data_IF_395351440648
#
_entry.id   IF_395351440648
#
_cell.length_a   1.000
_cell.length_b   1.000
_cell.length_c   1.000
_cell.angle_alpha   90.00
_cell.angle_beta   90.00
_cell.angle_gamma   90.00
#
_symmetry.space_group_name_H-M   'P 1'
#
loop_
_entity.id
_entity.type
_entity.pdbx_description
1 polymer ?
#
# COMPACT_ATOMS: atom_id res chain seq x y z
N UNK A 1 6.00 18.11 -20.89
CA UNK A 1 6.38 18.95 -20.41
C UNK A 1 5.36 19.66 -19.35
N UNK A 2 6.45 20.00 -18.16
CA UNK A 2 6.21 20.48 -16.32
C UNK A 2 5.44 21.87 -16.68
N UNK A 3 4.97 21.99 -15.77
CA UNK A 3 4.41 23.05 -15.16
C UNK A 3 5.54 24.27 -14.96
N UNK A 4 6.89 23.77 -14.61
CA UNK A 4 7.91 24.96 -14.67
C UNK A 4 8.38 24.95 -15.97
N UNK A 5 8.56 24.43 -17.50
CA UNK A 5 8.82 24.60 -18.48
C UNK A 5 7.62 25.34 -19.11
N UNK A 6 6.58 25.63 -18.54
CA UNK A 6 5.55 26.57 -19.16
C UNK A 6 5.67 27.98 -18.40
N UNK A 7 5.89 28.15 -17.12
CA UNK A 7 6.42 29.46 -16.24
C UNK A 7 7.65 29.61 -16.88
N UNK A 8 8.53 29.13 -17.69
CA UNK A 8 9.77 29.79 -18.09
C UNK A 8 9.90 30.31 -19.71
N UNK A 9 8.99 29.62 -20.60
CA UNK A 9 8.09 30.29 -21.76
C UNK A 9 7.71 31.47 -21.82
N UNK A 10 7.11 31.38 -20.76
CA UNK A 10 5.65 32.78 -20.16
C UNK A 10 6.75 33.98 -20.15
N UNK A 11 7.80 33.77 -19.28
CA UNK A 11 8.58 34.51 -18.66
C UNK A 11 9.88 35.17 -19.93
N UNK A 12 10.36 34.37 -20.82
CA UNK A 12 11.01 34.28 -22.32
C UNK A 12 9.92 35.28 -23.35
N UNK A 13 9.11 34.92 -22.43
CA UNK A 13 7.84 36.16 -24.15
C UNK A 13 7.42 36.97 -23.51
N UNK A 14 7.09 37.48 -22.33
CA UNK A 14 7.80 38.65 -21.62
C UNK A 14 8.86 39.66 -21.72
N UNK A 15 10.07 39.22 -21.71
CA UNK A 15 11.22 39.71 -22.35
C UNK A 15 11.78 40.08 -23.47
N UNK A 16 10.61 38.95 -24.49
CA UNK A 16 11.47 39.20 -26.01
C UNK A 16 10.22 40.12 -26.72
N UNK A 17 8.61 39.81 -26.04
CA UNK A 17 7.88 40.97 -26.82
C UNK A 17 6.58 41.61 -26.20
N UNK A 18 6.77 42.91 -25.79
CA UNK A 18 6.55 43.65 -25.26
C UNK A 18 4.75 43.72 -25.59
N UNK A 19 3.90 43.66 -26.20
CA UNK A 19 2.61 43.36 -26.40
C UNK A 19 1.57 43.32 -25.61
N UNK A 20 1.82 42.17 -24.61
CA UNK A 20 0.85 41.67 -24.18
C UNK A 20 0.95 41.32 -22.30
N UNK A 21 1.75 42.11 -21.71
CA UNK A 21 2.49 41.62 -20.75
C UNK A 21 1.71 41.58 -19.50
N UNK A 22 0.68 41.72 -19.68
CA UNK A 22 -0.57 41.90 -18.54
C UNK A 22 -1.26 40.57 -18.70
N UNK A 23 -1.56 39.91 -19.51
CA UNK A 23 -2.31 38.73 -19.92
C UNK A 23 -1.12 37.41 -19.80
N UNK A 24 0.17 37.99 -19.64
CA UNK A 24 1.40 36.51 -19.73
C UNK A 24 1.43 36.84 -17.84
N UNK A 25 1.09 37.98 -17.45
CA UNK A 25 1.35 38.16 -15.61
C UNK A 25 0.31 37.58 -15.40
N UNK A 26 -0.79 37.37 -15.37
CA UNK A 26 -2.19 36.63 -15.40
C UNK A 26 -2.35 35.36 -15.31
N UNK A 27 -1.84 34.70 -16.71
CA UNK A 27 -0.99 33.16 -17.00
C UNK A 27 -0.50 32.66 -16.09
N UNK A 28 0.96 33.29 -15.76
CA UNK A 28 1.86 33.26 -14.22
C UNK A 28 0.62 33.06 -13.42
N UNK A 29 0.38 33.64 -12.64
CA UNK A 29 -0.51 33.81 -11.34
C UNK A 29 -1.07 32.37 -11.82
N UNK A 30 -2.20 32.20 -12.54
CA UNK A 30 -2.96 31.04 -12.38
C UNK A 30 -2.03 29.89 -12.58
N UNK A 31 -0.72 30.06 -13.22
CA UNK A 31 0.11 28.29 -13.19
C UNK A 31 0.86 28.62 -11.69
N UNK A 32 0.65 29.84 -11.43
CA UNK A 32 1.53 29.18 -9.39
C UNK A 32 0.27 29.19 -8.62
N UNK A 33 -1.24 29.64 -8.61
CA UNK A 33 -2.14 28.80 -8.11
C UNK A 33 -2.07 27.69 -8.05
N UNK A 34 -2.06 26.73 -9.43
CA UNK A 34 -2.27 25.65 -9.61
C UNK A 34 -0.86 24.78 -9.45
N UNK A 35 0.28 25.29 -9.45
CA UNK A 35 1.30 24.34 -8.86
C UNK A 35 1.25 24.48 -7.01
N UNK A 36 0.45 25.55 -6.47
CA UNK A 36 0.78 25.48 -5.00
C UNK A 36 -0.57 24.60 -4.83
N UNK A 37 -1.41 24.47 -5.47
CA UNK A 37 -2.62 23.50 -5.18
C UNK A 37 -1.89 22.00 -5.76
N UNK A 38 -1.32 21.71 -6.75
CA UNK A 38 -0.89 20.32 -6.93
C UNK A 38 0.03 19.68 -5.83
N UNK A 39 0.83 20.85 -5.25
CA UNK A 39 2.27 20.60 -4.44
C UNK A 39 1.73 20.38 -2.93
N UNK A 40 0.39 21.05 -2.88
CA UNK A 40 -0.78 20.34 -1.26
C UNK A 40 -1.29 19.16 -1.97
N UNK A 41 -1.98 18.88 -2.82
CA UNK A 41 -2.29 17.62 -2.96
C UNK A 41 -1.53 16.10 -2.89
N UNK A 42 -0.08 16.82 -3.28
CA UNK A 42 0.88 15.47 -3.47
C UNK A 42 1.87 15.66 -2.02
N UNK A 43 1.81 16.39 -1.32
CA UNK A 43 1.98 16.55 0.45
C UNK A 43 0.90 15.54 1.39
N UNK A 44 -0.16 16.11 1.08
CA UNK A 44 -1.80 14.77 1.61
C UNK A 44 -1.75 13.66 1.40
N UNK A 45 -1.25 13.37 0.02
CA UNK A 45 -0.92 11.78 -0.40
C UNK A 45 0.16 11.33 -0.02
N UNK A 46 1.63 11.71 0.85
CA UNK A 46 2.72 11.26 0.89
C UNK A 46 2.20 10.93 2.53
N UNK A 47 1.40 12.17 2.95
CA UNK A 47 1.01 11.92 4.80
C UNK A 47 0.29 10.73 5.02
N UNK A 48 -0.62 10.43 3.51
CA UNK A 48 -1.44 9.14 4.12
C UNK A 48 -0.41 7.75 3.31
N UNK A 49 -0.30 8.06 2.43
CA UNK A 49 1.11 6.64 2.04
C UNK A 49 1.97 6.39 3.27
N UNK A 50 2.62 7.36 4.26
CA UNK A 50 3.34 7.11 5.30
C UNK A 50 2.68 6.75 5.68
N UNK A 51 1.23 6.59 6.73
CA UNK A 51 0.16 5.84 7.43
C UNK A 51 -0.27 4.89 7.01
N UNK A 52 -0.10 4.58 6.08
CA UNK A 52 -0.96 2.84 5.30
C UNK A 52 0.16 2.17 4.71
N UNK A 53 1.57 2.77 5.24
CA UNK A 53 2.66 1.92 4.81
C UNK A 53 2.85 0.69 5.57
N UNK A 54 2.42 -0.77 5.08
CA UNK A 54 2.21 -1.70 5.95
C UNK A 54 4.15 -2.20 5.97
N UNK A 55 5.19 -2.03 7.18
CA UNK A 55 6.10 -2.38 6.93
C UNK A 55 6.64 -4.06 7.44
N UNK A 56 7.43 -4.49 7.49
CA UNK A 56 7.76 -6.30 7.78
C UNK A 56 7.80 -5.91 9.20
N UNK A 57 8.43 -4.94 9.90
CA UNK A 57 8.43 -5.00 11.36
C UNK A 57 7.08 -5.07 12.12
N UNK A 58 5.52 -4.49 11.44
CA UNK A 58 4.32 -4.39 11.68
C UNK A 58 4.10 -6.22 11.92
N UNK A 59 4.63 -6.83 10.27
CA UNK A 59 3.72 -7.79 10.07
C UNK A 59 4.54 -8.90 10.88
N UNK A 60 5.48 -8.47 10.85
CA UNK A 60 6.24 -9.69 12.11
C UNK A 60 5.77 -9.56 13.39
N UNK A 61 5.41 -8.14 13.96
CA UNK A 61 5.30 -7.47 15.70
C UNK A 61 3.46 -8.47 15.30
N UNK A 62 2.64 -8.37 14.43
CA UNK A 62 1.71 -8.76 14.54
C UNK A 62 1.41 -10.55 14.54
N UNK A 63 2.08 -11.02 13.69
CA UNK A 63 2.42 -12.46 13.92
C UNK A 63 2.64 -12.86 14.92
N UNK A 64 3.73 -11.99 15.89
CA UNK A 64 4.29 -12.84 17.60
C UNK A 64 3.16 -12.59 18.01
N UNK A 65 2.31 -11.71 18.20
CA UNK A 65 1.43 -11.57 19.12
C UNK A 65 0.11 -13.32 18.94
N UNK A 66 0.16 -13.50 17.76
CA UNK A 66 -0.54 -14.99 17.79
C UNK A 66 0.09 -15.91 18.26
N UNK A 67 1.33 -15.50 17.95
CA UNK A 67 2.24 -16.85 18.65
C UNK A 67 2.55 -16.77 20.05
N UNK A 68 2.15 -15.36 20.50
CA UNK A 68 2.63 -15.39 22.06
C UNK A 68 0.98 -15.96 22.65
N UNK A 69 0.21 -15.58 21.97
CA UNK A 69 -1.52 -16.33 22.20
C UNK A 69 -1.17 -17.75 22.09
N UNK A 70 -1.23 -18.43 21.26
CA UNK A 70 -0.66 -20.08 20.84
C UNK A 70 -0.45 -20.58 21.92
N UNK A 71 0.86 -20.13 22.47
CA UNK A 71 2.07 -20.27 24.03
C UNK A 71 1.35 -20.60 24.46
N UNK A 72 -0.03 -19.41 25.49
CA UNK A 72 -0.92 -19.22 26.51
C UNK A 72 -1.95 -21.14 26.52
N UNK A 73 -2.00 -21.51 25.32
CA UNK A 73 -3.10 -22.97 25.43
C UNK A 73 -4.38 -22.44 26.08
N UNK A 74 -4.61 -21.43 26.25
CA UNK A 74 -5.84 -20.82 26.58
C UNK A 74 -7.13 -21.70 24.95
N UNK A 75 -7.75 -22.50 25.14
CA UNK A 75 -8.86 -23.22 24.47
C UNK A 75 -9.12 -22.14 23.56
N UNK A 76 -9.92 -21.21 23.90
CA UNK A 76 -10.39 -19.55 23.56
C UNK A 76 -9.97 -19.21 22.76
N UNK A 77 -8.56 -18.54 23.10
CA UNK A 77 -7.77 -17.99 22.18
C UNK A 77 -7.43 -18.94 21.14
N UNK A 78 -6.92 -19.71 21.57
CA UNK A 78 -6.38 -20.83 19.98
C UNK A 78 -6.92 -21.33 19.18
N UNK A 79 -8.82 -21.52 19.46
CA UNK A 79 -9.92 -21.07 18.49
C UNK A 79 -10.10 -20.22 17.68
N UNK A 80 -9.86 -19.11 18.24
CA UNK A 80 -10.24 -17.82 17.48
C UNK A 80 -8.73 -17.81 16.49
N UNK A 81 -7.84 -17.79 17.07
CA UNK A 81 -6.56 -17.76 16.26
C UNK A 81 -6.77 -19.05 15.02
N UNK A 82 -7.17 -20.11 15.03
CA UNK A 82 -7.60 -20.99 14.04
C UNK A 82 -8.47 -20.72 13.22
N UNK A 83 -9.73 -20.06 13.44
CA UNK A 83 -10.71 -19.27 12.54
C UNK A 83 -10.12 -17.71 11.94
N UNK A 84 -9.13 -17.09 12.46
CA UNK A 84 -8.29 -16.34 11.93
C UNK A 84 -7.63 -16.56 10.82
N UNK A 85 -6.74 -17.94 11.00
CA UNK A 85 -5.73 -18.55 9.67
C UNK A 85 -6.26 -19.31 8.84
N UNK A 86 -7.19 -20.00 9.46
CA UNK A 86 -7.51 -21.50 8.89
C UNK A 86 -8.63 -21.66 8.28
N UNK A 87 -8.76 -21.54 6.77
CA UNK A 87 -9.60 -21.59 6.08
C UNK A 87 -11.15 -22.90 6.12
N UNK A 88 -10.25 -23.96 6.04
CA UNK A 88 -10.71 -25.38 6.34
C UNK A 88 -9.72 -26.43 6.37
N UNK A 89 -10.35 -27.56 7.30
CA UNK A 89 -9.88 -28.68 7.99
C UNK A 89 -11.35 -29.95 7.42
N UNK A 90 -9.77 -31.28 6.73
CA UNK A 90 -10.54 -32.05 6.20
C UNK A 90 -9.64 -33.08 6.79
N UNK A 91 -10.40 -34.19 7.62
CA UNK A 91 -10.05 -35.17 8.26
C UNK A 91 -10.01 -36.14 7.85
N UNK A 92 -9.15 -37.12 7.23
CA UNK A 92 -9.38 -38.16 6.65
C UNK A 92 -9.04 -39.51 7.85
N UNK A 93 -9.01 -40.50 7.06
CA UNK A 93 -8.56 -41.66 8.14
C UNK A 93 -7.15 -41.61 8.78
N UNK A 94 -5.78 -41.30 7.73
CA UNK A 94 -4.82 -41.32 8.13
C UNK A 94 -4.06 -39.83 8.75
N UNK A 95 -4.74 -39.18 8.22
CA UNK A 95 -3.96 -37.58 8.27
C UNK A 95 -5.71 -36.52 8.16
N UNK A 96 -4.88 -35.16 8.64
CA UNK A 96 -5.50 -34.19 8.40
C UNK A 96 -4.98 -33.29 7.68
N UNK A 97 -5.63 -32.65 6.58
CA UNK A 97 -5.49 -31.62 5.94
C UNK A 97 -6.16 -30.74 6.74
N UNK A 98 -4.94 -29.16 6.30
CA UNK A 98 -5.81 -27.81 7.07
C UNK A 98 -5.35 -27.11 5.92
N UNK A 99 -6.23 -26.16 5.20
CA UNK A 99 -6.18 -24.88 4.52
C UNK A 99 -5.77 -23.59 4.88
N UNK A 100 -4.64 -22.85 4.87
CA UNK A 100 -5.09 -21.65 5.34
C UNK A 100 -5.16 -20.19 4.84
N UNK A 101 -5.62 -19.52 4.83
CA UNK A 101 -6.06 -18.31 4.50
C UNK A 101 -5.19 -17.46 3.93
N UNK A 102 -4.00 -17.76 4.44
CA UNK A 102 -3.05 -17.33 3.45
C UNK A 102 -2.22 -17.73 2.32
N UNK A 103 -2.02 -16.90 1.19
CA UNK A 103 -2.07 -17.14 -0.16
C UNK A 103 -0.29 -16.62 -0.13
N UNK A 104 0.67 -17.11 -1.10
CA UNK A 104 2.08 -16.57 -0.79
C UNK A 104 2.24 -16.48 -2.24
N UNK A 105 2.18 -15.18 -2.68
CA UNK A 105 3.19 -14.89 -4.32
C UNK A 105 4.30 -15.30 -4.53
N UNK A 106 4.44 -16.42 -4.85
CA UNK A 106 6.00 -16.51 -5.90
C UNK A 106 6.18 -15.79 -6.22
N UNK A 107 7.12 -14.66 -6.63
CA UNK A 107 7.99 -13.63 -7.95
C UNK A 107 7.70 -14.67 -9.45
N UNK A 108 7.34 -15.63 -9.86
CA UNK A 108 8.30 -16.25 -11.02
C UNK A 108 6.30 -17.17 -11.32
N UNK A 109 5.76 -16.70 -12.13
CA UNK A 109 4.95 -17.50 -12.96
C UNK A 109 3.58 -17.11 -11.95
N UNK A 110 2.28 -16.73 -12.83
CA UNK A 110 0.78 -16.26 -12.50
C UNK A 110 -0.33 -17.03 -11.85
N UNK A 111 0.34 -17.57 -10.46
CA UNK A 111 -0.21 -18.53 -9.61
C UNK A 111 -0.29 -18.25 -7.72
N UNK A 112 -1.35 -17.37 -7.20
CA UNK A 112 -1.46 -17.84 -5.79
C UNK A 112 -1.22 -18.77 -5.29
N UNK A 113 -0.03 -19.20 -4.79
CA UNK A 113 0.13 -20.44 -4.28
C UNK A 113 -0.88 -20.59 -2.30
N UNK A 114 -2.04 -21.46 -2.44
CA UNK A 114 -2.56 -21.70 -1.04
C UNK A 114 -1.56 -22.34 -0.08
N UNK A 115 -1.56 -21.97 1.40
CA UNK A 115 -0.56 -22.33 2.24
C UNK A 115 -1.26 -23.91 2.44
N UNK A 116 -0.97 -25.01 2.38
CA UNK A 116 -1.83 -26.26 2.88
C UNK A 116 -0.72 -27.23 3.49
N UNK A 117 -0.83 -27.70 4.41
CA UNK A 117 -0.31 -28.76 5.32
C UNK A 117 -0.83 -29.58 5.79
N UNK A 118 0.01 -31.06 5.72
CA UNK A 118 -0.90 -32.41 5.72
C UNK A 118 -0.20 -32.91 7.18
N UNK A 119 -0.75 -33.31 8.51
CA UNK A 119 -0.45 -34.03 9.71
C UNK A 119 -1.15 -35.42 9.65
N UNK A 120 -0.03 -36.29 9.59
CA UNK A 120 -0.49 -38.24 10.14
C UNK A 120 -0.62 -38.01 11.53
N UNK A 121 -1.60 -39.02 11.14
CA UNK A 121 -1.85 -39.42 12.79
C UNK A 121 -1.06 -40.79 13.40
#
# INVERSE_FOLDING_TARGET
MGIEGKISNLLKAITEGGGAVHSIVEKIKSLEIEKAAVEARLHEFNLRQKQDLITEDKIINYLFHYQNDLLGADPTVCKRVAEEFVESVVVKKDTIEITFKVSVVSNGGDGAYRVETTIKL
#
